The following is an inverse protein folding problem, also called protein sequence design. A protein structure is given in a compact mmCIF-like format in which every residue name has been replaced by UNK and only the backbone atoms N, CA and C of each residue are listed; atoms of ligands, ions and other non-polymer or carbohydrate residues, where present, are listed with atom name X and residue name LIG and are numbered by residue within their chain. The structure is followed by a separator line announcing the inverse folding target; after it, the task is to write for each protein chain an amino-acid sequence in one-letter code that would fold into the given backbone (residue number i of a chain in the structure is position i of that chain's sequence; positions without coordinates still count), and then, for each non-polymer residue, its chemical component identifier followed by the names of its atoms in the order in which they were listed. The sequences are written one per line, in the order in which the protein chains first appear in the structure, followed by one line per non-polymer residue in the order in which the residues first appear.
data_IF_095897025723
#
_entry.id   IF_095897025723
#
_cell.length_a   1.000
_cell.length_b   1.000
_cell.length_c   1.000
_cell.angle_alpha   90.00
_cell.angle_beta   90.00
_cell.angle_gamma   90.00
#
_symmetry.space_group_name_H-M   'P 1'
#
loop_
_entity.id
_entity.type
_entity.pdbx_description
1 polymer ?
#
# COMPACT_ATOMS: atom_id res chain seq x y z
N UNK A 1 -0.56 4.85 9.29
CA UNK A 1 -2.11 5.11 8.36
C UNK A 1 -2.29 3.83 7.15
N UNK A 2 -1.11 3.06 7.18
CA UNK A 2 -0.73 1.74 5.68
C UNK A 2 -2.20 1.07 6.10
N UNK A 3 -2.71 0.72 7.68
CA UNK A 3 -3.56 -0.22 8.01
C UNK A 3 -4.97 0.52 7.04
N UNK A 4 -5.23 2.06 7.82
CA UNK A 4 -6.52 2.28 7.54
C UNK A 4 -6.63 2.63 5.88
N UNK A 5 -5.71 2.33 5.59
CA UNK A 5 -5.25 2.53 3.57
C UNK A 5 -5.79 1.23 3.34
N UNK A 6 -5.39 0.28 3.63
CA UNK A 6 -5.49 -1.47 3.54
C UNK A 6 -7.19 -1.36 3.95
N UNK A 7 -7.99 -0.71 4.86
CA UNK A 7 -9.34 -0.88 5.10
C UNK A 7 -10.21 -0.21 4.37
N UNK A 8 -9.46 0.79 3.82
CA UNK A 8 -9.95 1.54 2.67
C UNK A 8 -10.05 1.06 1.46
N UNK A 9 -9.46 0.57 1.16
CA UNK A 9 -8.97 -0.25 -0.28
C UNK A 9 -9.84 -1.50 -0.38
N UNK A 10 -9.95 -2.65 0.98
CA UNK A 10 -11.15 -3.56 1.46
C UNK A 10 -12.57 -3.64 1.30
N UNK A 11 -12.56 -2.18 1.83
CA UNK A 11 -14.20 -1.37 1.78
C UNK A 11 -14.46 -1.30 0.19
N UNK A 12 -13.56 -0.82 -0.54
CA UNK A 12 -13.94 0.31 -2.05
C UNK A 12 -13.94 -1.22 -2.91
N UNK A 13 -13.43 -2.22 -2.89
CA UNK A 13 -13.40 -3.16 -3.50
C UNK A 13 -14.60 -3.84 -3.34
N UNK A 14 -15.11 -4.05 -2.06
CA UNK A 14 -16.47 -4.86 -1.46
C UNK A 14 -17.84 -4.03 -2.46
N UNK A 15 -17.83 -2.75 -2.19
CA UNK A 15 -18.18 -1.94 -2.92
C UNK A 15 -18.70 -1.97 -4.48
N UNK A 16 -17.45 -1.81 -4.83
CA UNK A 16 -17.28 -2.30 -6.41
C UNK A 16 -17.80 -3.74 -6.86
N UNK A 17 -17.84 -4.89 -5.80
CA UNK A 17 -17.90 -6.22 -6.15
C UNK A 17 -19.69 -5.91 -6.23
N UNK A 18 -20.20 -5.00 -5.00
CA UNK A 18 -21.65 -4.82 -4.79
C UNK A 18 -22.04 -4.09 -6.40
N UNK A 19 -21.88 -3.25 -6.45
CA UNK A 19 -22.06 -2.47 -7.97
C UNK A 19 -21.81 -3.04 -9.12
N UNK A 20 -21.16 -3.66 -9.34
CA UNK A 20 -21.29 -4.47 -10.23
C UNK A 20 -22.16 -6.11 -10.14
N UNK A 21 -22.15 -6.51 -8.79
CA UNK A 21 -23.55 -7.53 -8.70
C UNK A 21 -24.69 -6.70 -9.04
N UNK A 22 -25.36 -5.93 -8.42
CA UNK A 22 -26.29 -5.42 -8.47
C UNK A 22 -26.74 -4.54 -9.93
N UNK A 23 -25.50 -4.28 -11.05
CA UNK A 23 -25.58 -3.98 -12.28
C UNK A 23 -26.07 -5.03 -12.94
N UNK A 24 -25.66 -6.55 -12.80
CA UNK A 24 -26.27 -7.59 -13.63
C UNK A 24 -27.29 -8.13 -13.48
N UNK A 25 -27.77 -7.98 -12.00
CA UNK A 25 -29.09 -7.86 -11.42
C UNK A 25 -30.46 -7.25 -11.88
N UNK A 26 -30.10 -5.75 -11.74
CA UNK A 26 -30.78 -5.03 -12.66
C UNK A 26 -31.27 -5.32 -14.18
N UNK A 27 -30.23 -5.48 -14.83
CA UNK A 27 -30.25 -6.00 -16.45
C UNK A 27 -30.83 -7.10 -16.83
N UNK A 28 -30.88 -8.01 -15.65
CA UNK A 28 -31.77 -8.98 -15.75
C UNK A 28 -33.41 -8.78 -15.44
N UNK A 29 -33.34 -7.84 -14.23
CA UNK A 29 -34.81 -7.31 -13.94
C UNK A 29 -35.42 -6.64 -15.31
N UNK A 30 -34.56 -6.10 -15.73
CA UNK A 30 -35.21 -5.37 -16.93
C UNK A 30 -35.52 -5.93 -18.43
N UNK A 31 -34.95 -7.38 -18.28
CA UNK A 31 -34.91 -8.05 -19.39
C UNK A 31 -36.42 -8.92 -19.36
N UNK A 32 -36.48 -9.04 -17.93
CA UNK A 32 -37.82 -9.66 -17.80
C UNK A 32 -39.17 -8.92 -17.91
N UNK A 33 -38.70 -7.60 -17.20
CA UNK A 33 -39.93 -6.52 -16.86
C UNK A 33 -40.08 -6.11 -18.68
N UNK A 34 -39.79 -5.94 -20.02
CA UNK A 34 -39.41 -5.65 -20.43
C UNK A 34 -39.43 -4.27 -20.69
N UNK A 35 -39.05 -3.06 -19.98
CA UNK A 35 -39.09 -2.27 -19.84
C UNK A 35 -38.35 -1.93 -20.99
N UNK A 36 -38.84 -1.16 -21.73
CA UNK A 36 -38.01 -0.70 -23.14
C UNK A 36 -37.09 0.53 -22.79
N UNK A 37 -37.22 1.57 -22.05
CA UNK A 37 -37.18 2.88 -22.17
C UNK A 37 -35.70 2.68 -20.09
N UNK A 38 -35.92 1.57 -20.20
CA UNK A 38 -35.00 1.22 -18.50
C UNK A 38 -33.16 2.94 -18.90
N UNK A 39 -32.59 2.87 -18.25
CA UNK A 39 -32.31 3.84 -17.79
C UNK A 39 -30.28 2.43 -17.46
N UNK A 40 -30.12 2.04 -18.25
CA UNK A 40 -28.67 0.79 -18.16
C UNK A 40 -27.58 1.60 -17.55
N UNK A 41 -26.56 1.52 -16.89
CA UNK A 41 -26.70 0.64 -15.54
C UNK A 41 -27.65 2.20 -15.02
N UNK A 42 -28.79 1.91 -13.72
CA UNK A 42 -29.35 2.92 -13.18
C UNK A 42 -28.23 4.09 -12.51
N UNK A 43 -28.81 5.07 -12.43
CA UNK A 43 -28.33 6.02 -11.59
C UNK A 43 -27.76 5.97 -10.28
N UNK A 44 -28.56 5.36 -9.54
CA UNK A 44 -27.41 5.07 -8.21
C UNK A 44 -26.40 4.45 -8.68
N UNK A 45 -26.12 3.08 -9.06
CA UNK A 45 -24.85 2.44 -9.34
C UNK A 45 -23.84 2.93 -9.87
N UNK A 46 -23.86 4.54 -10.93
CA UNK A 46 -23.15 5.06 -11.39
C UNK A 46 -22.21 5.65 -9.95
N UNK A 47 -23.20 6.36 -9.04
CA UNK A 47 -22.83 6.89 -7.87
C UNK A 47 -22.08 5.59 -7.20
N UNK A 48 -22.81 4.68 -6.94
CA UNK A 48 -22.03 3.95 -6.16
C UNK A 48 -20.06 3.52 -6.42
N UNK A 49 -20.42 3.02 -8.10
CA UNK A 49 -19.09 2.50 -8.93
C UNK A 49 -18.39 4.03 -8.85
N UNK A 50 -18.52 5.22 -9.07
CA UNK A 50 -17.79 6.24 -8.08
C UNK A 50 -17.15 6.17 -7.11
N UNK A 51 -18.20 6.68 -5.69
CA UNK A 51 -18.13 6.31 -4.81
C UNK A 51 -16.71 5.12 -4.20
N UNK A 52 -17.10 3.95 -5.34
CA UNK A 52 -16.10 2.88 -4.94
C UNK A 52 -14.80 3.13 -5.21
N UNK A 53 -14.44 3.49 -6.57
CA UNK A 53 -13.40 4.06 -7.11
C UNK A 53 -12.64 4.90 -6.21
N UNK A 54 -13.53 6.34 -5.79
CA UNK A 54 -12.19 7.03 -5.03
C UNK A 54 -12.00 6.74 -3.10
N UNK A 55 -12.84 5.95 -2.97
CA UNK A 55 -12.65 4.95 -1.76
C UNK A 55 -11.09 4.06 -2.20
N UNK A 56 -11.58 3.74 -2.74
CA UNK A 56 -10.29 2.59 -3.38
C UNK A 56 -9.02 3.45 -3.57
N UNK A 57 -8.77 4.37 -4.33
CA UNK A 57 -7.73 5.53 -4.77
C UNK A 57 -6.90 6.24 -3.76
N UNK A 58 -8.34 6.39 -2.67
CA UNK A 58 -7.52 6.96 -1.22
C UNK A 58 -6.81 6.13 -0.74
N UNK A 59 -7.73 4.81 -0.42
CA UNK A 59 -6.80 3.40 0.21
C UNK A 59 -5.62 3.07 -0.65
N UNK A 60 -5.27 3.60 -1.65
CA UNK A 60 -3.84 3.52 -2.18
C UNK A 60 -3.34 4.14 -2.01
N UNK A 61 -3.76 5.36 -1.84
CA UNK A 61 -2.48 6.51 -2.19
C UNK A 61 -2.04 6.65 -0.35
N UNK A 62 -2.66 6.23 0.40
CA UNK A 62 -2.53 6.18 1.85
C UNK A 62 -1.63 4.82 1.74
N UNK A 63 -1.26 4.18 1.35
CA UNK A 63 -0.76 2.44 1.47
C UNK A 63 1.09 2.54 0.16
N UNK A 64 0.82 3.56 -0.27
CA UNK A 64 1.70 3.74 -1.03
C UNK A 64 3.13 4.17 -1.35
N UNK A 65 3.33 4.30 0.34
CA UNK A 65 4.30 4.51 1.22
C UNK A 65 5.25 5.86 0.89
N UNK A 66 6.41 6.25 1.52
CA UNK A 66 6.95 7.88 1.61
C UNK A 66 7.89 8.12 0.36
N UNK A 67 7.66 9.24 -0.49
CA UNK A 67 8.55 8.75 -1.31
C UNK A 67 10.22 9.24 -0.96
N UNK A 68 11.02 8.30 -1.66
CA UNK A 68 12.45 9.09 -1.02
C UNK A 68 13.31 10.00 -1.54
N UNK A 69 13.90 11.12 -0.88
CA UNK A 69 14.55 11.86 -1.58
C UNK A 69 15.25 11.54 -2.61
N UNK A 70 15.19 12.46 -3.48
CA UNK A 70 16.25 12.08 -4.85
C UNK A 70 17.98 12.78 -4.90
N UNK A 71 18.34 13.38 -3.67
CA UNK A 71 19.41 13.50 -3.43
C UNK A 71 20.15 12.81 -2.51
N UNK A 72 20.99 12.20 -3.00
CA UNK A 72 21.62 10.73 -2.41
C UNK A 72 22.80 11.41 -1.14
N UNK A 73 22.63 13.10 -1.31
CA UNK A 73 23.70 13.24 0.53
C UNK A 73 22.97 13.31 1.02
N UNK A 74 21.28 13.30 0.93
CA UNK A 74 20.48 13.45 2.09
C UNK A 74 20.46 12.37 3.34
N UNK A 75 20.57 11.07 2.31
CA UNK A 75 21.17 10.01 2.87
C UNK A 75 22.16 9.72 3.72
N UNK A 76 23.39 10.57 2.61
CA UNK A 76 24.21 10.35 3.53
C UNK A 76 24.61 11.00 4.86
N UNK A 77 24.08 12.54 5.08
CA UNK A 77 24.25 13.63 6.35
C UNK A 77 23.45 12.54 7.89
N UNK A 78 22.76 11.37 7.72
CA UNK A 78 22.84 10.37 8.59
C UNK A 78 23.50 9.29 8.99
N UNK A 79 24.94 9.21 8.32
CA UNK A 79 25.59 8.13 8.38
C UNK A 79 27.14 8.52 9.01
N UNK A 80 27.12 7.99 10.49
CA UNK A 80 28.76 8.09 10.89
C UNK A 80 29.84 7.94 9.82
N UNK A 81 30.64 8.75 10.82
CA UNK A 81 32.15 8.25 9.88
C UNK A 81 33.13 7.20 10.06
N UNK A 82 32.26 6.63 10.89
CA UNK A 82 32.65 5.26 11.43
C UNK A 82 32.12 3.96 10.42
N UNK A 83 31.31 4.37 10.60
CA UNK A 83 30.23 3.45 9.19
C UNK A 83 30.89 3.40 7.81
N UNK A 84 30.94 4.90 7.28
CA UNK A 84 31.49 5.41 5.61
C UNK A 84 32.93 4.65 5.78
N UNK A 85 34.04 4.45 6.60
CA UNK A 85 35.08 4.54 6.68
C UNK A 85 35.35 2.57 6.55
N UNK A 86 34.45 2.17 7.60
CA UNK A 86 34.51 0.63 7.54
C UNK A 86 34.45 0.17 5.96
N UNK A 87 35.58 -0.84 5.85
CA UNK A 87 34.86 -1.47 4.61
C UNK A 87 35.72 -3.09 5.28
N UNK A 88 34.17 -3.53 5.32
CA UNK A 88 34.35 -5.33 5.58
C UNK A 88 35.32 -6.26 4.90
N UNK A 89 35.57 -6.05 3.84
CA UNK A 89 36.98 -6.86 3.08
C UNK A 89 37.94 -6.65 3.70
N UNK A 90 38.20 -5.42 4.47
CA UNK A 90 39.43 -5.26 5.26
C UNK A 90 39.68 -5.93 6.82
N UNK A 91 38.81 -6.42 6.99
CA UNK A 91 38.41 -6.69 8.68
C UNK A 91 39.68 -7.20 8.76
N UNK A 92 40.52 -7.03 10.19
CA UNK A 92 41.40 -7.71 10.90
C UNK A 92 40.70 -8.34 11.90
N UNK A 93 40.40 -9.27 12.21
CA UNK A 93 40.17 -9.97 13.57
C UNK A 93 40.88 -10.15 14.67
N UNK A 94 42.03 -9.44 14.78
CA UNK A 94 43.31 -9.48 15.55
C UNK A 94 43.24 -8.44 16.39
N UNK A 95 42.34 -8.11 17.33
CA UNK A 95 41.86 -6.82 17.94
C UNK A 95 41.59 -7.08 19.74
N UNK A 96 41.62 -6.11 20.38
CA UNK A 96 41.57 -6.54 22.11
C UNK A 96 40.20 -7.12 21.99
N UNK A 97 39.04 -6.75 21.43
CA UNK A 97 37.51 -7.77 21.58
C UNK A 97 38.22 -9.04 22.06
N UNK A 98 39.30 -9.91 21.65
CA UNK A 98 39.47 -10.86 21.86
C UNK A 98 39.57 -11.56 23.27
N UNK A 99 40.34 -10.58 23.72
CA UNK A 99 41.15 -10.85 25.04
C UNK A 99 39.61 -10.86 25.96
N UNK A 100 38.57 -9.13 25.90
CA UNK A 100 37.39 -8.70 26.58
C UNK A 100 36.46 -9.94 26.66
N UNK A 101 35.85 -10.60 25.29
CA UNK A 101 35.21 -11.52 25.53
C UNK A 101 35.62 -13.08 26.23
N UNK A 102 36.95 -13.11 26.36
CA UNK A 102 37.01 -14.23 26.97
C UNK A 102 37.18 -13.93 28.72
N UNK A 103 37.28 -12.57 29.17
CA UNK A 103 36.73 -12.51 30.77
C UNK A 103 35.21 -12.39 30.93
N UNK A 104 34.46 -11.95 29.86
CA UNK A 104 33.01 -11.97 29.98
C UNK A 104 32.59 -13.40 30.30
N UNK A 105 33.00 -14.32 29.17
CA UNK A 105 32.59 -15.96 29.86
C UNK A 105 33.28 -16.78 30.54
N UNK A 106 33.95 -16.32 31.22
CA UNK A 106 34.54 -17.27 31.76
C UNK A 106 34.02 -16.45 33.40
#
# INVERSE_FOLDING_TARGET
MAFFGKLLIAVGALLLVHAGYYSVQYESYVKLTETADAQMPPFEVVVELVLSFVISLVGVLLTSGEMLPIRSNDAMHSRSLSTVISSPDFHVFNHRGKALHKRVVS
#
